data_IF_450705287726
#
_entry.id   IF_450705287726
#
_cell.length_a   1.000
_cell.length_b   1.000
_cell.length_c   1.000
_cell.angle_alpha   90.00
_cell.angle_beta   90.00
_cell.angle_gamma   90.00
#
_symmetry.space_group_name_H-M   'P 1'
#
loop_
_entity.id
_entity.type
_entity.pdbx_description
1 polymer ?
#
# COMPACT_ATOMS: atom_id res chain seq x y z
N UNK A 1 5.06 -15.44 -20.08
CA UNK A 1 4.51 -14.01 -20.66
C UNK A 1 4.72 -13.13 -21.47
N UNK A 2 3.91 -12.93 -22.76
CA UNK A 2 4.38 -11.76 -24.09
C UNK A 2 3.69 -10.73 -23.46
N UNK A 3 4.70 -9.18 -23.06
CA UNK A 3 4.02 -8.20 -23.25
C UNK A 3 2.89 -7.88 -24.04
N UNK A 4 1.95 -6.77 -23.55
CA UNK A 4 1.47 -6.49 -24.92
C UNK A 4 1.89 -5.10 -25.62
N UNK A 5 1.64 -4.95 -26.41
CA UNK A 5 2.01 -3.71 -27.46
C UNK A 5 1.75 -2.43 -26.76
N UNK A 6 0.83 -2.24 -25.93
CA UNK A 6 0.10 -1.13 -25.27
C UNK A 6 0.10 -1.58 -23.78
N UNK A 7 0.28 -0.75 -23.34
CA UNK A 7 0.56 -0.91 -21.80
C UNK A 7 -1.16 -0.33 -21.08
N UNK A 8 -1.92 -1.59 -20.40
CA UNK A 8 -2.75 -0.89 -19.41
C UNK A 8 -2.37 -0.39 -17.94
N UNK A 9 -2.69 1.09 -17.70
CA UNK A 9 -2.45 1.57 -16.50
C UNK A 9 -3.45 0.86 -15.72
N UNK A 10 -3.09 0.12 -14.54
CA UNK A 10 -3.71 -0.28 -13.59
C UNK A 10 -3.86 1.32 -12.39
N UNK A 11 -5.13 1.60 -11.88
CA UNK A 11 -5.40 2.81 -11.42
C UNK A 11 -5.39 1.92 -9.71
N UNK A 12 -5.09 2.74 -8.75
CA UNK A 12 -5.58 2.08 -7.30
C UNK A 12 -6.89 2.64 -6.96
N UNK A 13 -7.89 3.57 -7.50
CA UNK A 13 -9.25 3.90 -7.50
C UNK A 13 -10.32 2.61 -8.03
N UNK A 14 -9.60 1.91 -9.21
CA UNK A 14 -10.16 0.50 -9.30
C UNK A 14 -10.66 -0.34 -8.74
N UNK A 15 -9.36 -0.83 -7.97
CA UNK A 15 -9.28 -1.82 -6.59
C UNK A 15 -10.31 -1.22 -5.86
N UNK A 16 -10.31 0.38 -5.31
CA UNK A 16 -11.07 0.51 -4.23
C UNK A 16 -12.43 0.44 -4.19
N UNK A 17 -12.56 0.81 -5.20
CA UNK A 17 -14.45 0.43 -5.97
C UNK A 17 -14.63 -1.57 -5.93
N UNK A 18 -13.86 -2.27 -5.16
CA UNK A 18 -14.44 -3.92 -5.71
C UNK A 18 -15.30 -3.96 -4.20
N UNK A 19 -15.94 -4.85 -3.95
CA UNK A 19 -16.75 -5.55 -3.09
C UNK A 19 -15.63 -6.73 -2.02
N UNK A 20 -14.25 -6.76 -2.60
CA UNK A 20 -13.32 -6.95 -2.12
C UNK A 20 -12.59 -6.66 -1.15
N UNK A 21 -12.47 -5.10 -1.82
CA UNK A 21 -11.65 -4.33 -1.07
C UNK A 21 -12.53 -3.45 0.44
N UNK A 22 -14.32 -3.81 -0.12
CA UNK A 22 -15.46 -3.07 1.06
C UNK A 22 -15.79 -4.30 2.23
N UNK A 23 -14.88 -5.49 1.81
CA UNK A 23 -14.97 -6.66 3.02
C UNK A 23 -14.96 -6.20 4.13
N UNK A 24 -15.84 -6.40 5.18
CA UNK A 24 -15.82 -5.84 6.63
C UNK A 24 -15.10 -7.23 7.48
N UNK A 25 -14.82 -8.49 7.03
CA UNK A 25 -14.58 -9.09 7.84
C UNK A 25 -12.99 -9.49 7.70
N UNK A 26 -11.98 -8.79 6.89
CA UNK A 26 -10.70 -8.54 6.31
C UNK A 26 -10.14 -7.39 7.43
N UNK A 27 -9.20 -7.93 8.15
CA UNK A 27 -8.99 -7.04 8.75
C UNK A 27 -7.77 -5.85 8.63
N UNK A 28 -6.95 -6.49 8.03
CA UNK A 28 -5.60 -5.30 7.23
C UNK A 28 -5.80 -5.44 5.86
N UNK A 29 -6.72 -5.03 4.62
CA UNK A 29 -7.26 -4.56 3.72
C UNK A 29 -5.72 -4.31 2.59
N UNK A 30 -5.19 -4.92 2.30
CA UNK A 30 -4.07 -3.70 1.45
C UNK A 30 -4.32 -4.03 -0.30
N UNK A 31 -4.56 -3.21 -0.98
CA UNK A 31 -4.65 -3.46 -2.18
C UNK A 31 -2.75 -3.72 -3.43
N UNK A 32 -3.40 -4.58 -4.10
CA UNK A 32 -1.91 -4.66 -4.30
C UNK A 32 -1.55 -4.48 -5.89
N UNK A 33 -2.78 -4.79 -6.52
CA UNK A 33 -2.65 -4.14 -8.22
C UNK A 33 -3.91 -5.14 -8.75
N UNK A 34 -3.37 -6.37 -10.06
CA UNK A 34 -4.30 -6.63 -11.14
C UNK A 34 -3.44 -7.90 -11.35
N UNK A 35 -4.27 -9.27 -11.52
CA UNK A 35 -3.73 -10.20 -12.18
C UNK A 35 -2.95 -10.15 -13.56
N UNK A 36 -2.51 -11.06 -14.25
CA UNK A 36 -2.30 -11.51 -15.38
C UNK A 36 -3.89 -11.63 -16.26
N UNK A 37 -5.09 -11.74 -16.06
CA UNK A 37 -5.93 -11.93 -16.35
C UNK A 37 -7.03 -10.25 -15.81
N UNK A 38 -5.98 -9.45 -15.57
CA UNK A 38 -6.93 -8.24 -15.32
C UNK A 38 -7.96 -7.94 -13.63
N UNK A 39 -7.93 -9.09 -12.97
CA UNK A 39 -8.71 -9.16 -11.69
C UNK A 39 -8.28 -8.69 -10.92
N UNK A 40 -8.84 -7.49 -9.73
CA UNK A 40 -7.77 -7.12 -9.12
C UNK A 40 -7.38 -8.03 -7.97
N UNK A 41 -6.33 -7.65 -7.59
CA UNK A 41 -5.21 -8.47 -6.23
C UNK A 41 -5.45 -7.90 -5.13
N UNK A 42 -6.49 -8.30 -4.24
CA UNK A 42 -6.12 -7.90 -2.50
C UNK A 42 -5.42 -8.42 -1.63
N UNK A 43 -4.87 -8.18 -0.75
CA UNK A 43 -4.43 -9.43 0.38
C UNK A 43 -4.68 -8.38 1.38
N UNK A 44 -5.16 -9.66 2.64
CA UNK A 44 -5.41 -9.30 3.75
C UNK A 44 -4.03 -9.31 4.67
N UNK A 45 -3.36 -8.46 5.38
CA UNK A 45 -1.96 -8.20 5.72
C UNK A 45 -1.90 -9.54 7.25
N UNK A 46 -3.12 -9.23 8.13
CA UNK A 46 -2.89 -9.74 9.20
C UNK A 46 -3.27 -11.39 9.24
N UNK A 47 -3.32 -11.78 7.53
CA UNK A 47 -3.59 -13.41 7.68
C UNK A 47 -2.00 -14.03 6.82
N UNK A 48 -1.38 -13.13 5.85
CA UNK A 48 0.09 -13.06 5.90
C UNK A 48 1.17 -11.56 6.72
N UNK A 49 1.05 -12.34 8.31
CA UNK A 49 1.38 -10.69 9.33
C UNK A 49 2.46 -9.78 8.92
N UNK A 50 3.27 -10.16 7.98
CA UNK A 50 4.45 -9.46 7.66
C UNK A 50 4.70 -9.79 6.35
N UNK A 51 5.31 -9.03 5.21
CA UNK A 51 5.39 -8.76 3.85
C UNK A 51 6.91 -7.74 3.55
N UNK A 52 7.80 -8.82 2.64
CA UNK A 52 8.71 -7.59 2.05
C UNK A 52 8.37 -7.36 0.87
N UNK A 53 9.20 -5.71 0.57
CA UNK A 53 8.86 -5.38 -0.77
C UNK A 53 10.28 -5.33 -1.24
N UNK A 54 11.09 -5.80 -2.39
CA UNK A 54 11.88 -5.63 -2.58
C UNK A 54 12.00 -4.89 -4.40
N UNK A 55 13.16 -3.91 -4.75
CA UNK A 55 12.96 -3.84 -6.10
C UNK A 55 14.06 -2.82 -6.40
N UNK A 56 14.64 -2.96 -7.84
CA UNK A 56 15.71 -1.77 -8.29
C UNK A 56 14.83 -0.36 -8.46
N UNK A 57 15.74 0.24 -8.36
CA UNK A 57 15.40 1.82 -9.05
C UNK A 57 14.61 1.94 -10.27
N UNK A 58 13.36 2.46 -9.96
CA UNK A 58 12.83 2.95 -11.43
C UNK A 58 11.42 1.27 -11.61
N UNK A 59 11.60 0.44 -11.12
CA UNK A 59 10.91 -0.71 -10.76
C UNK A 59 9.28 -0.61 -10.63
N UNK A 60 8.81 0.41 -9.99
CA UNK A 60 8.20 1.08 -8.86
C UNK A 60 7.57 0.76 -7.60
N UNK A 61 8.64 0.18 -6.55
CA UNK A 61 8.73 0.12 -5.29
C UNK A 61 8.19 1.08 -4.73
N UNK A 62 8.68 2.14 -4.50
CA UNK A 62 7.99 3.44 -4.42
C UNK A 62 6.68 4.02 -4.06
N UNK A 63 6.16 3.33 -5.48
CA UNK A 63 4.56 3.68 -5.93
C UNK A 63 3.63 2.76 -5.32
N UNK A 64 4.20 1.16 -5.26
CA UNK A 64 3.64 0.35 -4.52
C UNK A 64 3.50 -0.08 -3.36
N UNK A 65 4.80 0.74 -2.00
CA UNK A 65 4.52 0.88 -1.02
C UNK A 65 3.51 2.34 -1.12
N UNK A 66 3.66 3.07 -1.94
CA UNK A 66 2.19 4.22 -1.57
C UNK A 66 0.87 3.97 -1.79
N UNK A 67 1.14 3.27 -2.83
CA UNK A 67 -0.27 2.04 -3.06
C UNK A 67 -1.00 1.31 -2.23
N UNK A 68 -0.27 0.62 -1.33
CA UNK A 68 -0.38 0.25 -0.10
C UNK A 68 -0.52 0.72 1.27
N UNK A 69 0.16 1.97 1.20
CA UNK A 69 -0.25 3.00 2.48
C UNK A 69 -1.19 3.42 2.44
N UNK A 70 -1.64 4.08 1.18
CA UNK A 70 -3.42 4.90 0.66
C UNK A 70 -4.47 4.03 0.81
N UNK A 71 -4.06 2.59 0.53
CA UNK A 71 -5.54 1.78 0.26
C UNK A 71 -5.62 1.60 1.99
N UNK A 72 -4.86 1.34 2.91
CA UNK A 72 -4.84 1.20 4.05
C UNK A 72 -5.73 2.46 5.03
N UNK A 73 -4.92 4.06 4.60
CA UNK A 73 -5.45 5.17 4.64
C UNK A 73 -6.91 5.72 4.55
N UNK A 74 -7.17 5.11 3.32
CA UNK A 74 -8.63 5.05 3.08
C UNK A 74 -9.68 4.54 3.22
N UNK A 75 -9.12 3.32 4.37
CA UNK A 75 -10.18 2.30 4.62
C UNK A 75 -9.79 2.61 5.95
N UNK A 76 -9.40 2.40 6.77
CA UNK A 76 -8.97 2.71 8.13
C UNK A 76 -9.15 4.13 9.07
N UNK A 77 -10.06 3.71 9.91
CA UNK A 77 -9.56 5.22 10.91
C UNK A 77 -8.21 4.98 11.70
N UNK A 78 -7.99 6.01 12.28
CA UNK A 78 -6.66 5.87 13.09
C UNK A 78 -7.13 5.11 14.44
N UNK A 79 -8.31 4.72 14.81
CA UNK A 79 -8.80 4.10 16.05
C UNK A 79 -8.48 2.28 15.70
N UNK A 80 -8.39 2.30 14.30
CA UNK A 80 -8.91 0.87 13.56
C UNK A 80 -7.12 0.46 13.16
N UNK A 81 -6.18 1.29 12.99
CA UNK A 81 -5.09 1.38 12.25
C UNK A 81 -3.72 2.23 12.75
N UNK A 82 -2.80 1.86 13.11
CA UNK A 82 -1.84 2.83 13.62
C UNK A 82 -0.58 2.37 13.03
N UNK A 83 0.36 3.36 12.91
CA UNK A 83 1.24 3.38 11.83
C UNK A 83 2.52 3.89 12.64
N UNK A 84 3.75 3.80 12.16
CA UNK A 84 5.19 3.54 12.26
C UNK A 84 5.58 3.69 11.22
N UNK A 85 6.00 4.55 10.31
CA UNK A 85 6.61 5.20 9.14
C UNK A 85 8.71 4.97 9.78
N UNK A 86 9.05 4.91 8.88
CA UNK A 86 10.45 4.80 8.93
C UNK A 86 11.16 5.21 7.55
N UNK A 87 11.69 6.34 7.71
CA UNK A 87 12.26 6.94 6.40
C UNK A 87 13.82 7.26 6.51
N UNK A 88 14.65 6.67 6.57
CA UNK A 88 16.25 7.07 6.98
C UNK A 88 16.91 7.65 5.79
N UNK A 89 15.77 7.84 4.59
CA UNK A 89 16.14 8.87 2.98
C UNK A 89 15.48 10.36 3.23
N UNK A 90 14.38 10.40 3.91
CA UNK A 90 13.52 11.37 3.89
C UNK A 90 12.98 11.80 2.47
N UNK A 91 12.85 10.89 1.77
CA UNK A 91 12.49 10.82 0.06
C UNK A 91 10.69 10.45 0.27
N UNK A 92 10.31 9.79 0.69
CA UNK A 92 9.16 8.38 0.53
C UNK A 92 8.01 8.87 1.50
N UNK A 93 8.56 9.27 2.39
CA UNK A 93 7.16 9.21 3.35
C UNK A 93 7.33 10.17 4.24
N UNK A 94 7.94 11.20 3.63
CA UNK A 94 7.92 12.80 4.54
C UNK A 94 6.03 13.17 4.71
N UNK A 95 5.73 13.24 3.20
CA UNK A 95 4.08 13.03 2.80
C UNK A 95 3.32 12.77 3.80
N UNK A 96 3.41 12.01 4.84
CA UNK A 96 2.42 11.44 5.92
C UNK A 96 2.82 11.69 7.31
N UNK A 97 3.71 13.18 7.29
CA UNK A 97 3.80 12.71 8.77
C UNK A 97 2.79 13.87 9.57
N UNK A 98 2.11 13.93 9.37
CA UNK A 98 1.22 14.51 10.19
C UNK A 98 -0.40 13.87 9.78
N UNK A 99 -0.33 12.36 9.20
CA UNK A 99 -1.51 12.11 9.20
C UNK A 99 -1.92 11.54 11.19
N UNK A 100 -2.85 11.10 11.19
CA UNK A 100 -3.51 11.21 12.55
C UNK A 100 -3.20 9.54 13.02
N UNK A 101 -3.03 9.25 11.98
CA UNK A 101 -2.51 7.55 11.87
C UNK A 101 -1.51 7.14 12.58
N UNK A 102 -0.41 8.12 13.34
CA UNK A 102 1.03 7.95 13.10
C UNK A 102 0.65 7.91 14.52
N UNK A 103 2.02 6.87 15.35
CA UNK A 103 1.99 6.81 16.70
C UNK A 103 3.23 7.59 16.68
N UNK A 104 3.99 7.84 16.18
CA UNK A 104 5.27 8.82 16.41
C UNK A 104 5.45 9.53 15.36
N UNK A 105 5.92 10.55 14.55
CA UNK A 105 6.53 11.42 13.38
C UNK A 105 7.10 10.59 13.19
N UNK A 106 7.41 10.41 11.68
CA UNK A 106 8.34 9.91 10.50
C UNK A 106 9.57 10.00 11.15
N UNK A 107 10.16 8.33 11.42
CA UNK A 107 11.54 7.83 12.36
C UNK A 107 12.52 8.17 11.21
N UNK A 108 13.48 8.94 11.18
CA UNK A 108 14.64 9.39 9.99
C UNK A 108 16.32 8.63 10.91
N UNK A 109 16.09 8.89 11.87
CA UNK A 109 17.41 8.89 12.80
C UNK A 109 17.35 7.24 13.22
N UNK A 110 18.22 6.07 13.04
CA UNK A 110 18.24 4.72 13.45
C UNK A 110 19.76 5.59 14.65
N UNK A 111 19.00 5.37 15.69
CA UNK A 111 19.98 5.64 16.87
C UNK A 111 20.32 3.67 17.10
#
# INVERSE_FOLDING_TARGET
>A
EVPNTSREMVRLSELLQTDAYRDPTALITVAMGKDIAGRPVLTDLAKAPHMLVAGTTGSGKSVAVNAMLLSMLLKYTPQQLRLILIDHKQLELDNYGDIPNLLTPVVTEMK
#
